data_IF_580169330163
#
_entry.id   IF_580169330163
#
_cell.length_a   1.000
_cell.length_b   1.000
_cell.length_c   1.000
_cell.angle_alpha   90.00
_cell.angle_beta   90.00
_cell.angle_gamma   90.00
#
_symmetry.space_group_name_H-M   'P 1'
#
loop_
_entity.id
_entity.type
_entity.pdbx_description
1 polymer ?
2 non-polymer ?
3 non-polymer ?
4 non-polymer ?
5 non-polymer ?
6 water ?
#
# COMPACT_ATOMS: atom_id res chain seq x y z
N UNK A 12 21.85 -1.94 -1.71
CA UNK A 12 20.65 -1.71 -2.57
C UNK A 12 20.12 -0.28 -2.53
N UNK A 14 21.25 2.90 -3.16
CA UNK A 14 21.41 3.80 -4.31
C UNK A 14 20.45 3.44 -5.48
N UNK A 15 20.32 2.15 -5.77
CA UNK A 15 19.43 1.71 -6.85
C UNK A 15 17.96 1.97 -6.54
N UNK A 16 17.56 1.66 -5.31
CA UNK A 16 16.15 1.88 -4.94
C UNK A 16 15.81 3.37 -4.91
N UNK A 17 16.73 4.17 -4.40
CA UNK A 17 16.54 5.61 -4.35
C UNK A 17 16.32 6.13 -5.78
N UNK A 18 17.15 5.68 -6.69
CA UNK A 18 16.99 6.04 -8.11
C UNK A 18 15.60 5.66 -8.65
N UNK A 19 15.16 4.44 -8.38
CA UNK A 19 13.85 3.90 -8.82
C UNK A 19 12.71 4.77 -8.29
N UNK A 20 12.76 5.07 -7.01
CA UNK A 20 11.73 5.90 -6.37
C UNK A 20 11.70 7.31 -6.92
N UNK A 21 12.87 7.91 -7.05
CA UNK A 21 12.97 9.25 -7.57
C UNK A 21 12.45 9.39 -9.02
N UNK A 22 12.66 8.34 -9.81
CA UNK A 22 12.22 8.29 -11.20
C UNK A 22 10.72 8.16 -11.36
N UNK A 23 10.12 7.38 -10.46
CA UNK A 23 8.71 6.95 -10.61
C UNK A 23 7.79 8.16 -10.59
N UNK A 24 7.02 8.34 -11.67
CA UNK A 24 6.05 9.42 -11.75
C UNK A 24 4.72 8.87 -12.21
N UNK A 25 3.64 9.29 -11.55
CA UNK A 25 2.29 8.88 -11.99
C UNK A 25 2.07 9.42 -13.37
N UNK A 26 1.77 8.55 -14.35
CA UNK A 26 1.68 8.90 -15.74
C UNK A 26 0.44 9.75 -16.03
N UNK A 27 0.63 10.78 -16.83
CA UNK A 27 -0.49 11.59 -17.23
C UNK A 27 -1.03 11.13 -18.58
N UNK A 28 -0.17 10.51 -19.37
CA UNK A 28 -0.50 10.05 -20.71
C UNK A 28 0.29 8.81 -21.01
N UNK A 29 -0.16 8.07 -22.01
CA UNK A 29 0.59 6.88 -22.48
C UNK A 29 0.72 6.92 -23.98
N UNK A 30 1.88 6.47 -24.46
CA UNK A 30 2.21 6.38 -25.88
C UNK A 30 1.59 5.16 -26.52
N UNK A 31 1.16 5.33 -27.76
CA UNK A 31 0.74 4.21 -28.58
C UNK A 31 1.95 3.39 -29.04
N UNK A 32 1.69 2.14 -29.41
CA UNK A 32 2.74 1.30 -29.96
C UNK A 32 3.58 0.58 -28.95
N UNK A 33 3.05 0.42 -27.72
CA UNK A 33 3.78 -0.29 -26.65
C UNK A 33 2.93 -1.35 -26.01
N UNK A 34 2.55 -2.36 -26.79
CA UNK A 34 1.76 -3.41 -26.20
C UNK A 34 2.51 -4.11 -25.05
N UNK A 35 1.74 -4.53 -24.05
CA UNK A 35 2.25 -5.30 -22.95
C UNK A 35 1.66 -6.70 -23.03
N UNK A 36 2.48 -7.67 -22.68
CA UNK A 36 2.11 -9.09 -22.73
C UNK A 36 1.86 -9.70 -21.34
N UNK A 37 1.18 -10.83 -21.34
CA UNK A 37 1.12 -11.66 -20.14
C UNK A 37 2.49 -11.99 -19.56
N UNK A 38 3.49 -12.27 -20.41
CA UNK A 38 4.85 -12.55 -19.92
C UNK A 38 5.45 -11.38 -19.17
N UNK A 39 5.29 -10.17 -19.71
CA UNK A 39 5.73 -8.95 -19.02
C UNK A 39 5.05 -8.83 -17.65
N UNK A 40 3.72 -8.92 -17.62
CA UNK A 40 2.95 -8.73 -16.38
C UNK A 40 3.21 -9.83 -15.38
N UNK A 41 3.32 -11.10 -15.83
CA UNK A 41 3.58 -12.19 -14.94
C UNK A 41 4.91 -11.98 -14.16
N UNK A 42 5.91 -11.39 -14.81
CA UNK A 42 7.18 -11.08 -14.14
C UNK A 42 7.01 -10.10 -12.98
N UNK A 44 4.02 -9.66 -11.40
CA UNK A 44 3.15 -10.28 -10.41
C UNK A 44 3.88 -11.30 -9.56
N UNK A 45 4.96 -11.90 -10.08
CA UNK A 45 5.77 -12.77 -9.22
C UNK A 45 6.36 -11.99 -8.04
N UNK A 46 6.69 -10.72 -8.26
CA UNK A 46 7.17 -9.89 -7.15
C UNK A 46 6.02 -9.46 -6.27
N UNK A 47 4.89 -9.08 -6.86
CA UNK A 47 3.70 -8.73 -6.11
C UNK A 47 3.31 -9.83 -5.14
N UNK A 48 3.48 -11.08 -5.55
CA UNK A 48 3.13 -12.24 -4.71
C UNK A 48 3.93 -12.26 -3.40
N UNK A 49 5.09 -11.61 -3.40
CA UNK A 49 5.97 -11.60 -2.26
C UNK A 49 5.71 -10.36 -1.40
N UNK A 50 4.68 -9.54 -1.70
CA UNK A 50 4.33 -8.48 -0.78
C UNK A 50 3.83 -9.09 0.53
N UNK A 51 3.98 -8.37 1.62
CA UNK A 51 3.39 -8.87 2.88
C UNK A 51 1.86 -8.67 2.88
N UNK A 52 1.17 -9.55 3.60
CA UNK A 52 -0.29 -9.42 3.75
C UNK A 52 -0.61 -9.95 5.13
N UNK A 53 -1.65 -9.41 5.73
CA UNK A 53 -2.01 -9.79 7.12
C UNK A 53 -2.25 -11.28 7.22
N UNK A 54 -1.57 -11.91 8.18
CA UNK A 54 -1.75 -13.36 8.41
C UNK A 54 -1.46 -14.21 7.17
N UNK A 55 -0.65 -13.68 6.25
CA UNK A 55 -0.39 -14.30 4.96
C UNK A 55 -1.67 -14.73 4.22
N UNK A 56 -2.75 -13.98 4.40
CA UNK A 56 -4.01 -14.33 3.72
C UNK A 56 -4.07 -13.94 2.23
N UNK A 57 -3.21 -13.05 1.78
CA UNK A 57 -3.10 -12.78 0.35
C UNK A 57 -4.44 -12.35 -0.22
N UNK A 58 -4.89 -11.24 0.33
CA UNK A 58 -6.25 -10.71 0.09
C UNK A 58 -6.49 -10.23 -1.34
N UNK A 59 -5.42 -9.89 -2.07
CA UNK A 59 -5.50 -9.09 -3.28
C UNK A 59 -5.69 -9.96 -4.51
N UNK A 60 -6.55 -9.52 -5.41
CA UNK A 60 -6.71 -10.11 -6.77
C UNK A 60 -6.60 -8.99 -7.76
N UNK A 61 -6.06 -9.29 -8.94
CA UNK A 61 -5.96 -8.30 -10.00
C UNK A 61 -6.76 -8.76 -11.19
N UNK A 62 -7.60 -7.88 -11.72
CA UNK A 62 -8.25 -8.10 -13.01
C UNK A 62 -7.49 -7.26 -14.02
N UNK A 63 -6.79 -7.92 -14.95
CA UNK A 63 -5.87 -7.23 -15.86
C UNK A 63 -6.48 -7.15 -17.24
N UNK A 64 -6.87 -5.96 -17.67
CA UNK A 64 -7.65 -5.78 -18.91
C UNK A 64 -6.76 -5.34 -20.07
N UNK A 65 -6.60 -6.21 -21.06
CA UNK A 65 -5.96 -5.84 -22.32
C UNK A 65 -6.96 -5.53 -23.44
N UNK A 66 -8.15 -6.11 -23.38
CA UNK A 66 -9.16 -5.97 -24.44
C UNK A 66 -9.66 -4.55 -24.61
N UNK A 67 -9.53 -4.05 -25.83
CA UNK A 67 -9.76 -2.65 -26.07
C UNK A 67 -11.22 -2.26 -25.88
N UNK A 68 -12.18 -3.11 -26.25
CA UNK A 68 -13.59 -2.73 -25.97
C UNK A 68 -13.91 -2.69 -24.49
N UNK A 69 -13.35 -3.62 -23.72
CA UNK A 69 -13.58 -3.56 -22.27
C UNK A 69 -12.97 -2.26 -21.71
N UNK A 70 -11.79 -1.88 -22.20
CA UNK A 70 -11.21 -0.61 -21.79
C UNK A 70 -12.11 0.59 -22.10
N UNK A 71 -12.80 0.57 -23.23
CA UNK A 71 -13.76 1.62 -23.57
C UNK A 71 -14.92 1.65 -22.58
N UNK A 72 -15.39 0.47 -22.17
CA UNK A 72 -16.41 0.40 -21.14
C UNK A 72 -15.93 0.97 -19.81
N UNK A 73 -14.71 0.60 -19.43
CA UNK A 73 -14.13 1.13 -18.21
C UNK A 73 -13.93 2.63 -18.28
N UNK A 74 -13.54 3.13 -19.45
CA UNK A 74 -13.38 4.58 -19.58
C UNK A 74 -14.67 5.34 -19.27
N UNK A 75 -15.79 4.82 -19.74
CA UNK A 75 -17.06 5.43 -19.48
C UNK A 75 -17.35 5.48 -17.97
N UNK A 76 -16.83 4.50 -17.25
CA UNK A 76 -17.00 4.42 -15.78
C UNK A 76 -15.94 5.23 -15.00
N UNK A 77 -15.01 5.84 -15.72
CA UNK A 77 -13.90 6.55 -15.09
C UNK A 77 -13.85 7.97 -15.62
N UNK A 78 -15.01 8.61 -15.73
CA UNK A 78 -15.10 10.01 -16.17
C UNK A 78 -14.52 10.33 -17.55
N UNK A 79 -14.51 9.32 -18.42
CA UNK A 79 -14.02 9.50 -19.74
C UNK A 79 -12.52 9.61 -19.91
N UNK A 80 -11.77 9.35 -18.83
CA UNK A 80 -10.30 9.53 -18.85
C UNK A 80 -9.63 8.77 -20.00
N UNK A 81 -8.97 9.51 -20.90
CA UNK A 81 -8.36 8.96 -22.13
C UNK A 81 -7.29 7.93 -21.76
N UNK A 82 -6.58 8.10 -20.65
CA UNK A 82 -5.51 7.16 -20.30
C UNK A 82 -6.01 5.73 -20.06
N UNK A 83 -7.30 5.58 -19.78
CA UNK A 83 -7.88 4.25 -19.67
C UNK A 83 -7.74 3.49 -21.01
N UNK A 84 -7.99 4.18 -22.14
CA UNK A 84 -7.91 3.55 -23.44
C UNK A 84 -6.51 3.62 -24.07
N UNK A 85 -5.71 4.63 -23.74
CA UNK A 85 -4.36 4.74 -24.35
C UNK A 85 -3.33 3.86 -23.62
N UNK A 86 -3.65 3.41 -22.41
CA UNK A 86 -2.85 2.50 -21.60
C UNK A 86 -2.58 1.22 -22.38
N UNK A 87 -1.45 0.60 -22.10
CA UNK A 87 -1.23 -0.74 -22.55
C UNK A 87 -2.15 -1.78 -21.88
N UNK A 88 -2.48 -1.58 -20.61
CA UNK A 88 -3.45 -2.42 -19.88
C UNK A 88 -3.97 -1.60 -18.75
N UNK A 89 -5.17 -1.96 -18.34
CA UNK A 89 -5.84 -1.35 -17.17
C UNK A 89 -6.04 -2.48 -16.15
N UNK A 90 -5.52 -2.28 -14.94
CA UNK A 90 -5.68 -3.23 -13.87
C UNK A 90 -6.70 -2.74 -12.85
N UNK A 91 -7.57 -3.63 -12.44
CA UNK A 91 -8.44 -3.44 -11.29
C UNK A 91 -7.88 -4.24 -10.13
N UNK A 92 -7.58 -3.51 -9.05
CA UNK A 92 -6.98 -4.09 -7.83
C UNK A 92 -8.13 -4.33 -6.86
N UNK A 93 -8.36 -5.60 -6.57
CA UNK A 93 -9.43 -6.05 -5.70
C UNK A 93 -8.91 -6.54 -4.38
N UNK A 94 -9.73 -6.35 -3.32
CA UNK A 94 -9.45 -6.99 -2.05
C UNK A 94 -10.60 -7.87 -1.60
N UNK A 95 -10.27 -9.10 -1.21
CA UNK A 95 -11.29 -10.09 -0.78
C UNK A 95 -11.71 -9.79 0.66
N UNK A 96 -12.98 -9.41 0.81
CA UNK A 96 -13.53 -9.18 2.14
C UNK A 96 -13.65 -10.47 2.94
N UNK A 97 -13.61 -11.62 2.28
CA UNK A 97 -13.70 -12.90 2.95
C UNK A 97 -12.38 -13.69 2.88
N UNK A 98 -11.28 -13.00 2.67
CA UNK A 98 -9.97 -13.63 2.59
C UNK A 98 -9.64 -14.60 3.72
N UNK A 99 -10.10 -14.25 4.93
CA UNK A 99 -9.79 -15.06 6.13
C UNK A 99 -10.30 -16.47 6.03
N UNK A 100 -11.33 -16.69 5.20
CA UNK A 100 -11.85 -18.05 5.03
C UNK A 100 -10.85 -19.03 4.42
N UNK A 101 -9.81 -18.53 3.76
CA UNK A 101 -8.80 -19.41 3.17
C UNK A 101 -7.60 -19.70 4.04
N UNK A 102 -7.67 -19.31 5.31
CA UNK A 102 -6.60 -19.61 6.26
C UNK A 102 -6.25 -21.09 6.29
N UNK A 103 -7.27 -21.94 6.45
CA UNK A 103 -6.98 -23.38 6.59
C UNK A 103 -6.24 -23.92 5.37
N UNK A 104 -6.65 -23.51 4.17
CA UNK A 104 -5.96 -23.90 2.94
C UNK A 104 -4.55 -23.36 2.80
N UNK A 105 -4.36 -22.08 3.12
CA UNK A 105 -3.07 -21.49 3.02
C UNK A 105 -2.03 -22.09 3.98
N UNK A 106 -2.45 -22.38 5.22
CA UNK A 106 -1.55 -22.89 6.27
C UNK A 106 -1.38 -24.42 6.18
N UNK A 107 -2.14 -25.07 5.30
CA UNK A 107 -2.22 -26.55 5.28
C UNK A 107 -0.85 -27.19 5.10
N UNK A 108 -0.04 -26.62 4.22
CA UNK A 108 1.34 -27.13 4.03
C UNK A 108 2.18 -27.20 5.28
N UNK A 109 1.98 -26.27 6.21
CA UNK A 109 2.72 -26.32 7.49
C UNK A 109 2.46 -27.62 8.24
N UNK A 110 1.21 -28.08 8.21
CA UNK A 110 0.81 -29.32 8.87
C UNK A 110 1.28 -30.52 8.06
N UNK A 111 1.04 -30.49 6.76
CA UNK A 111 1.30 -31.67 5.95
C UNK A 111 2.80 -31.93 5.93
N UNK A 112 3.62 -30.89 5.90
CA UNK A 112 5.06 -31.07 5.87
C UNK A 112 5.64 -31.25 7.28
N UNK A 113 4.81 -31.29 8.30
CA UNK A 113 5.25 -31.62 9.64
C UNK A 113 5.95 -30.50 10.38
N UNK A 114 5.87 -29.28 9.87
CA UNK A 114 6.35 -28.11 10.58
C UNK A 114 5.50 -27.84 11.85
N UNK A 115 4.18 -28.01 11.72
CA UNK A 115 3.24 -27.88 12.82
C UNK A 115 2.55 -29.22 12.99
N UNK A 116 2.23 -29.60 14.23
CA UNK A 116 1.31 -30.69 14.47
C UNK A 116 -0.12 -30.19 14.28
N UNK A 117 -1.07 -31.11 14.31
CA UNK A 117 -2.46 -30.77 14.06
C UNK A 117 -2.99 -29.73 15.04
N UNK A 118 -2.64 -29.86 16.31
CA UNK A 118 -3.12 -28.93 17.31
C UNK A 118 -2.61 -27.51 17.02
N UNK A 119 -1.32 -27.38 16.73
CA UNK A 119 -0.70 -26.09 16.42
C UNK A 119 -1.31 -25.50 15.14
N UNK A 120 -1.54 -26.36 14.15
CA UNK A 120 -2.17 -25.88 12.91
C UNK A 120 -3.60 -25.39 13.16
N UNK A 121 -4.37 -26.16 13.90
CA UNK A 121 -5.74 -25.76 14.20
C UNK A 121 -5.73 -24.46 14.98
N UNK A 122 -4.78 -24.33 15.90
CA UNK A 122 -4.67 -23.12 16.69
C UNK A 122 -4.34 -21.91 15.82
N UNK A 124 -4.94 -21.55 12.52
CA UNK A 124 -6.13 -21.24 11.71
C UNK A 124 -7.14 -20.48 12.55
N UNK A 125 -7.42 -20.96 13.76
CA UNK A 125 -8.45 -20.37 14.62
C UNK A 125 -8.05 -18.96 15.05
N UNK A 126 -6.75 -18.76 15.29
CA UNK A 126 -6.31 -17.43 15.64
C UNK A 126 -6.61 -16.43 14.54
N UNK A 127 -6.30 -16.79 13.29
CA UNK A 127 -6.53 -15.87 12.17
C UNK A 127 -8.02 -15.66 11.94
N UNK A 128 -8.77 -16.78 11.88
CA UNK A 128 -10.20 -16.67 11.58
C UNK A 128 -10.94 -15.83 12.67
N UNK A 129 -10.68 -16.15 13.92
CA UNK A 129 -11.33 -15.45 15.03
C UNK A 129 -10.95 -14.00 15.07
N UNK A 130 -9.71 -13.67 14.69
CA UNK A 130 -9.28 -12.27 14.67
C UNK A 130 -10.25 -11.46 13.79
N UNK A 131 -10.49 -11.95 12.57
CA UNK A 131 -11.40 -11.32 11.66
C UNK A 131 -12.87 -11.41 12.11
N UNK A 132 -13.34 -12.59 12.51
CA UNK A 132 -14.73 -12.73 12.94
C UNK A 132 -15.12 -11.86 14.13
N UNK A 133 -14.24 -11.75 15.12
CA UNK A 133 -14.51 -11.01 16.32
C UNK A 133 -14.55 -9.52 16.02
N UNK A 134 -13.78 -9.06 15.02
CA UNK A 134 -13.83 -7.65 14.67
C UNK A 134 -15.04 -7.27 13.86
N UNK A 135 -15.43 -8.09 12.88
CA UNK A 135 -16.65 -7.83 12.11
C UNK A 135 -16.48 -7.28 10.70
N UNK A 136 -17.60 -6.88 10.12
CA UNK A 136 -17.64 -6.60 8.72
C UNK A 136 -16.82 -5.39 8.33
N UNK A 137 -16.83 -4.32 9.14
CA UNK A 137 -16.08 -3.11 8.78
C UNK A 137 -14.57 -3.45 8.72
N UNK A 138 -14.09 -4.22 9.68
CA UNK A 138 -12.71 -4.70 9.67
C UNK A 138 -12.33 -5.51 8.42
N UNK A 139 -13.18 -6.47 8.06
CA UNK A 139 -12.96 -7.27 6.86
C UNK A 139 -12.78 -6.33 5.70
N UNK A 140 -13.63 -5.31 5.60
CA UNK A 140 -13.50 -4.40 4.48
C UNK A 140 -12.25 -3.54 4.56
N UNK A 141 -11.95 -3.02 5.75
CA UNK A 141 -10.71 -2.27 6.01
C UNK A 141 -9.47 -3.10 5.55
N UNK A 142 -9.49 -4.38 5.88
CA UNK A 142 -8.39 -5.32 5.53
C UNK A 142 -8.27 -5.53 4.01
N UNK A 143 -9.40 -5.57 3.33
CA UNK A 143 -9.41 -5.67 1.86
C UNK A 143 -8.71 -4.45 1.23
N UNK A 144 -9.02 -3.26 1.73
CA UNK A 144 -8.42 -2.05 1.21
C UNK A 144 -6.93 -1.99 1.58
N UNK A 145 -6.61 -2.23 2.83
CA UNK A 145 -5.25 -2.08 3.33
C UNK A 145 -4.28 -3.03 2.64
N UNK A 146 -4.65 -4.31 2.63
CA UNK A 146 -3.72 -5.31 2.07
C UNK A 146 -3.62 -5.14 0.53
N UNK A 147 -4.72 -4.83 -0.17
CA UNK A 147 -4.69 -4.60 -1.62
C UNK A 147 -3.85 -3.37 -1.95
N UNK A 148 -3.87 -2.36 -1.07
CA UNK A 148 -3.11 -1.14 -1.30
C UNK A 148 -1.63 -1.39 -1.11
N UNK A 149 -1.24 -2.17 -0.11
CA UNK A 149 0.16 -2.60 0.01
C UNK A 149 0.62 -3.29 -1.27
N UNK A 150 -0.24 -4.19 -1.75
CA UNK A 150 0.04 -4.93 -2.96
C UNK A 150 0.19 -4.00 -4.19
N UNK A 151 -0.71 -3.04 -4.31
CA UNK A 151 -0.67 -2.10 -5.43
C UNK A 151 0.62 -1.31 -5.47
N UNK A 154 3.12 -3.53 -6.90
CA UNK A 154 2.91 -3.60 -8.31
C UNK A 154 3.53 -2.41 -9.05
N UNK A 156 5.95 -0.35 -8.14
CA UNK A 156 7.41 -0.36 -8.09
C UNK A 156 8.01 -1.44 -8.97
N UNK A 157 7.35 -2.61 -9.01
CA UNK A 157 7.70 -3.66 -9.95
C UNK A 157 7.62 -3.21 -11.40
N UNK A 158 6.56 -2.52 -11.76
CA UNK A 158 6.42 -1.98 -13.10
C UNK A 158 7.51 -0.99 -13.43
N UNK A 159 7.84 -0.13 -12.47
CA UNK A 159 8.87 0.87 -12.61
C UNK A 159 10.22 0.21 -12.90
N UNK A 160 10.51 -0.82 -12.11
CA UNK A 160 11.76 -1.59 -12.15
C UNK A 160 11.88 -2.27 -13.54
N UNK A 161 10.73 -2.63 -14.12
CA UNK A 161 10.67 -3.30 -15.43
C UNK A 161 10.66 -2.32 -16.57
N UNK A 162 10.62 -1.02 -16.27
CA UNK A 162 10.69 0.01 -17.30
C UNK A 162 9.35 0.56 -17.81
N UNK A 163 8.29 0.30 -17.05
CA UNK A 163 6.94 0.72 -17.42
C UNK A 163 6.55 1.87 -16.50
N UNK A 164 5.60 2.66 -16.96
CA UNK A 164 4.97 3.71 -16.18
C UNK A 164 3.55 3.31 -15.80
N UNK A 165 3.12 3.81 -14.66
CA UNK A 165 1.77 3.53 -14.18
C UNK A 165 1.12 4.81 -13.65
N UNK A 166 -0.20 4.75 -13.57
CA UNK A 166 -1.00 5.77 -12.87
C UNK A 166 -2.06 5.10 -12.02
N UNK A 167 -1.98 5.24 -10.69
CA UNK A 167 -3.02 4.78 -9.79
C UNK A 167 -4.20 5.71 -9.89
N UNK A 169 -8.49 6.50 -8.56
CA UNK A 169 -9.70 6.24 -7.77
C UNK A 169 -10.92 6.96 -8.37
N UNK A 170 -10.72 7.70 -9.46
CA UNK A 170 -11.77 8.46 -10.07
C UNK A 170 -12.64 7.59 -11.00
N UNK A 171 -13.33 6.62 -10.40
CA UNK A 171 -14.21 5.72 -11.16
C UNK A 171 -15.40 5.24 -10.31
N UNK A 172 -16.44 4.77 -11.00
CA UNK A 172 -17.66 4.24 -10.39
C UNK A 172 -17.48 2.75 -10.12
N UNK A 173 -17.25 2.40 -8.87
CA UNK A 173 -16.94 1.00 -8.51
C UNK A 173 -18.05 0.03 -8.88
N UNK A 174 -19.30 0.39 -8.64
CA UNK A 174 -20.41 -0.52 -8.96
C UNK A 174 -20.52 -0.73 -10.46
N UNK A 175 -20.24 0.31 -11.23
CA UNK A 175 -20.20 0.14 -12.71
C UNK A 175 -19.07 -0.78 -13.17
N UNK A 176 -17.88 -0.64 -12.55
CA UNK A 176 -16.77 -1.53 -12.82
C UNK A 176 -17.09 -2.97 -12.51
N UNK A 177 -17.73 -3.22 -11.37
CA UNK A 177 -18.05 -4.61 -11.01
C UNK A 177 -19.04 -5.19 -12.02
N UNK A 178 -20.02 -4.40 -12.48
CA UNK A 178 -20.92 -4.87 -13.54
C UNK A 178 -20.18 -5.20 -14.84
N UNK A 179 -19.30 -4.29 -15.28
CA UNK A 179 -18.50 -4.50 -16.51
C UNK A 179 -17.64 -5.78 -16.44
N UNK A 180 -17.04 -6.05 -15.29
CA UNK A 180 -16.01 -7.08 -15.18
C UNK A 180 -16.55 -8.32 -14.45
N UNK A 181 -17.85 -8.28 -14.10
CA UNK A 181 -18.51 -9.40 -13.43
C UNK A 181 -17.86 -9.78 -12.12
N UNK A 182 -17.63 -8.78 -11.27
CA UNK A 182 -16.91 -8.94 -10.02
C UNK A 182 -17.94 -9.10 -8.91
N UNK A 183 -17.81 -10.21 -8.18
CA UNK A 183 -18.64 -10.52 -7.04
C UNK A 183 -18.56 -9.49 -5.90
N UNK A 184 -19.64 -9.32 -5.15
CA UNK A 184 -19.67 -8.29 -4.10
C UNK A 184 -18.75 -8.61 -2.89
N UNK A 185 -18.26 -9.84 -2.80
CA UNK A 185 -17.20 -10.23 -1.88
C UNK A 185 -15.90 -9.46 -2.06
N UNK A 186 -15.70 -8.91 -3.24
CA UNK A 186 -14.48 -8.15 -3.54
C UNK A 186 -14.76 -6.64 -3.47
N UNK A 187 -13.90 -5.93 -2.77
CA UNK A 187 -13.85 -4.49 -2.83
C UNK A 187 -13.02 -4.07 -4.05
N UNK A 188 -13.49 -3.10 -4.86
CA UNK A 188 -12.64 -2.55 -5.91
C UNK A 188 -11.82 -1.44 -5.24
N UNK A 189 -10.58 -1.73 -4.98
CA UNK A 189 -9.72 -0.89 -4.20
C UNK A 189 -9.06 0.26 -4.99
N UNK A 192 -5.31 0.82 -11.79
CA UNK A 192 -3.92 1.15 -12.17
C UNK A 192 -3.81 0.98 -13.69
N UNK A 193 -3.49 2.07 -14.37
CA UNK A 193 -3.12 2.02 -15.77
C UNK A 193 -1.60 1.80 -15.90
N UNK A 194 -1.22 1.04 -16.92
CA UNK A 194 0.17 0.78 -17.23
C UNK A 194 0.46 1.03 -18.69
N UNK A 195 1.62 1.59 -18.98
CA UNK A 195 2.07 1.81 -20.33
C UNK A 195 3.39 2.53 -20.34
N UNK A 196 3.74 3.19 -21.45
CA UNK A 196 4.97 4.00 -21.54
C UNK A 196 4.61 5.46 -21.71
N UNK A 197 5.07 6.31 -20.80
CA UNK A 197 4.71 7.74 -20.86
C UNK A 197 5.59 8.52 -21.84
N UNK A 198 5.01 9.47 -22.58
CA UNK A 198 5.80 10.53 -23.23
C UNK A 198 6.51 11.35 -22.13
N UNK A 199 7.77 11.02 -21.86
CA UNK A 199 8.51 11.59 -20.71
C UNK A 199 8.85 13.08 -20.88
N UNK A 200 8.97 13.53 -22.13
CA UNK A 200 9.09 14.96 -22.43
C UNK A 200 7.77 15.71 -22.20
N UNK A 201 6.65 14.98 -22.05
CA UNK A 201 5.33 15.59 -21.83
C UNK A 201 4.95 15.70 -20.35
N UNK A 202 5.95 15.85 -19.49
CA UNK A 202 5.80 15.61 -18.05
C UNK A 202 5.85 16.88 -17.19
N UNK A 203 4.79 17.11 -16.43
CA UNK A 203 4.74 18.21 -15.47
C UNK A 203 5.66 17.85 -14.29
N UNK A 204 6.27 18.85 -13.64
CA UNK A 204 7.02 18.57 -12.40
C UNK A 204 6.19 17.88 -11.33
N UNK A 205 6.88 17.16 -10.47
CA UNK A 205 6.25 16.50 -9.35
C UNK A 205 5.49 17.54 -8.52
N UNK A 206 4.22 17.24 -8.23
CA UNK A 206 3.41 18.02 -7.29
C UNK A 206 4.12 18.22 -5.95
N UNK A 207 3.92 19.39 -5.35
CA UNK A 207 4.62 19.82 -4.12
C UNK A 207 4.63 18.76 -3.09
N UNK A 208 5.75 18.53 -2.41
CA UNK A 208 5.77 17.54 -1.32
C UNK A 208 6.10 18.11 0.06
N UNK A 209 5.28 17.77 1.06
CA UNK A 209 5.50 18.19 2.44
C UNK A 209 6.88 17.71 2.88
N UNK A 210 7.65 18.56 3.56
CA UNK A 210 8.88 18.04 4.16
C UNK A 210 8.65 16.96 5.20
N UNK A 211 9.64 16.13 5.40
CA UNK A 211 9.57 15.02 6.35
C UNK A 211 9.16 15.51 7.76
N UNK A 212 9.67 16.66 8.17
CA UNK A 212 9.29 17.19 9.48
C UNK A 212 7.89 17.76 9.56
N UNK A 213 7.13 17.67 8.47
CA UNK A 213 5.72 17.98 8.51
C UNK A 213 4.82 16.74 8.47
N UNK A 214 5.38 15.56 8.24
CA UNK A 214 4.56 14.36 8.31
C UNK A 214 5.07 13.24 9.22
N UNK A 215 6.21 13.46 9.89
CA UNK A 215 6.79 12.54 10.83
C UNK A 215 6.99 13.18 12.15
N UNK A 216 6.52 12.55 13.20
CA UNK A 216 6.81 12.99 14.56
C UNK A 216 7.50 11.89 15.33
N UNK A 217 8.50 12.26 16.10
CA UNK A 217 9.29 11.33 16.87
C UNK A 217 8.92 11.41 18.35
N UNK B 9 18.89 1.88 -18.31
CA UNK B 9 17.52 1.31 -18.36
C UNK B 9 17.56 -0.17 -18.02
N UNK B 10 18.75 -0.66 -17.70
CA UNK B 10 19.14 -2.00 -18.12
C UNK B 10 19.16 -3.07 -17.03
N UNK B 11 19.50 -2.74 -15.79
CA UNK B 11 19.54 -3.76 -14.72
C UNK B 11 18.59 -3.51 -13.54
N UNK B 12 17.60 -2.62 -13.71
CA UNK B 12 16.74 -2.27 -12.56
C UNK B 12 15.88 -3.44 -12.13
N UNK B 14 16.51 -6.72 -12.06
CA UNK B 14 17.23 -7.72 -11.30
C UNK B 14 17.50 -7.19 -9.90
N UNK B 15 17.92 -5.92 -9.78
CA UNK B 15 18.15 -5.34 -8.45
C UNK B 15 16.89 -5.31 -7.58
N UNK B 16 15.79 -4.88 -8.18
CA UNK B 16 14.55 -4.77 -7.44
C UNK B 16 14.08 -6.16 -7.01
N UNK B 17 14.27 -7.13 -7.90
CA UNK B 17 13.86 -8.53 -7.62
C UNK B 17 14.60 -9.05 -6.40
N UNK B 18 15.89 -8.78 -6.34
CA UNK B 18 16.67 -9.15 -5.16
C UNK B 18 16.15 -8.48 -3.88
N UNK B 19 15.88 -7.17 -3.95
CA UNK B 19 15.37 -6.43 -2.79
C UNK B 19 14.09 -7.12 -2.29
N UNK B 20 13.15 -7.36 -3.22
CA UNK B 20 11.86 -7.96 -2.87
C UNK B 20 12.01 -9.40 -2.28
N UNK B 21 12.87 -10.18 -2.92
CA UNK B 21 13.15 -11.52 -2.40
C UNK B 21 13.77 -11.55 -1.04
N UNK B 22 14.58 -10.55 -0.72
CA UNK B 22 15.25 -10.53 0.58
C UNK B 22 14.37 -9.99 1.73
N UNK B 23 13.29 -9.27 1.43
CA UNK B 23 12.40 -8.68 2.44
C UNK B 23 11.53 -9.74 3.10
N UNK B 24 11.64 -9.89 4.42
CA UNK B 24 10.85 -10.84 5.21
C UNK B 24 10.24 -10.08 6.37
N UNK B 25 9.00 -10.36 6.70
CA UNK B 25 8.34 -9.74 7.83
C UNK B 25 9.01 -10.33 9.06
N UNK B 26 9.60 -9.49 9.91
CA UNK B 26 10.33 -10.00 11.09
C UNK B 26 9.46 -10.64 12.15
N UNK B 27 9.90 -11.77 12.65
CA UNK B 27 9.19 -12.36 13.79
C UNK B 27 9.82 -12.00 15.13
N UNK B 28 11.10 -11.66 15.10
CA UNK B 28 11.87 -11.28 16.29
C UNK B 28 12.70 -10.09 15.91
N UNK B 29 13.20 -9.36 16.92
CA UNK B 29 14.27 -8.41 16.72
C UNK B 29 15.35 -8.63 17.78
N UNK B 30 16.58 -8.24 17.42
CA UNK B 30 17.75 -8.30 18.25
C UNK B 30 18.08 -6.97 18.94
N UNK B 31 18.60 -7.07 20.17
CA UNK B 31 19.07 -5.90 20.93
C UNK B 31 20.40 -5.46 20.38
N UNK B 32 20.75 -4.19 20.63
CA UNK B 32 22.04 -3.65 20.24
C UNK B 32 22.11 -3.07 18.86
N UNK B 33 20.94 -2.75 18.30
CA UNK B 33 20.83 -2.16 16.98
C UNK B 33 20.00 -0.88 17.03
N UNK B 34 20.50 0.12 17.73
CA UNK B 34 19.72 1.36 17.81
C UNK B 34 19.56 1.95 16.45
N UNK B 35 18.40 2.56 16.22
CA UNK B 35 18.12 3.31 15.00
C UNK B 35 18.00 4.79 15.33
N UNK B 36 18.53 5.65 14.44
CA UNK B 36 18.55 7.08 14.70
C UNK B 36 17.53 7.80 13.85
N UNK B 37 17.20 9.02 14.26
CA UNK B 37 16.37 9.89 13.43
C UNK B 37 17.00 10.07 12.05
N UNK B 38 18.33 10.12 11.95
CA UNK B 38 19.00 10.21 10.63
C UNK B 38 18.73 8.99 9.74
N UNK B 39 18.84 7.79 10.30
CA UNK B 39 18.50 6.54 9.56
C UNK B 39 17.11 6.64 8.99
N UNK B 40 16.19 7.04 9.84
CA UNK B 40 14.78 7.06 9.51
C UNK B 40 14.44 8.18 8.54
N UNK B 41 15.02 9.35 8.74
CA UNK B 41 14.76 10.45 7.84
C UNK B 41 15.15 10.13 6.37
N UNK B 42 16.20 9.38 6.16
CA UNK B 42 16.54 8.93 4.83
C UNK B 42 15.44 8.05 4.18
N UNK B 44 12.26 8.19 5.08
CA UNK B 44 11.09 9.06 4.95
C UNK B 44 11.20 10.00 3.75
N UNK B 45 12.43 10.35 3.33
CA UNK B 45 12.60 11.12 2.09
C UNK B 45 12.07 10.35 0.87
N UNK B 46 12.25 9.03 0.88
CA UNK B 46 11.69 8.22 -0.19
C UNK B 46 10.18 8.09 -0.06
N UNK B 47 9.71 7.84 1.15
CA UNK B 47 8.24 7.78 1.46
C UNK B 47 7.53 9.04 0.96
N UNK B 48 8.18 10.21 1.05
CA UNK B 48 7.55 11.44 0.60
C UNK B 48 7.19 11.42 -0.88
N UNK B 49 7.90 10.61 -1.64
CA UNK B 49 7.70 10.50 -3.10
C UNK B 49 6.71 9.43 -3.50
N UNK B 50 6.05 8.82 -2.53
CA UNK B 50 4.97 7.89 -2.83
C UNK B 50 3.84 8.61 -3.53
N UNK B 51 3.08 7.90 -4.36
CA UNK B 51 1.87 8.55 -4.88
C UNK B 51 0.79 8.65 -3.78
N UNK B 52 -0.05 9.68 -3.91
CA UNK B 52 -1.23 9.80 -3.03
C UNK B 52 -2.33 10.49 -3.85
N UNK B 53 -3.58 10.13 -3.55
CA UNK B 53 -4.74 10.64 -4.29
C UNK B 53 -4.73 12.16 -4.22
N UNK B 54 -4.80 12.81 -5.38
CA UNK B 54 -4.84 14.26 -5.49
C UNK B 54 -3.62 14.96 -4.88
N UNK B 55 -2.53 14.21 -4.68
CA UNK B 55 -1.35 14.69 -3.99
C UNK B 55 -1.65 15.25 -2.60
N UNK B 56 -2.69 14.73 -1.95
CA UNK B 56 -3.09 15.20 -0.63
C UNK B 56 -2.16 14.72 0.50
N UNK B 57 -1.31 13.69 0.23
CA UNK B 57 -0.28 13.31 1.20
C UNK B 57 -0.93 13.04 2.61
N UNK B 58 -1.84 12.07 2.60
CA UNK B 58 -2.70 11.69 3.69
C UNK B 58 -1.97 11.16 4.93
N UNK B 59 -0.77 10.66 4.73
CA UNK B 59 -0.06 9.82 5.68
C UNK B 59 0.77 10.63 6.65
N UNK B 60 0.66 10.27 7.92
CA UNK B 60 1.57 10.72 8.96
C UNK B 60 2.18 9.52 9.65
N UNK B 61 3.39 9.68 10.16
CA UNK B 61 4.04 8.66 10.97
C UNK B 61 4.36 9.18 12.37
N UNK B 62 3.97 8.42 13.40
CA UNK B 62 4.46 8.70 14.74
C UNK B 62 5.49 7.63 14.99
N UNK B 63 6.72 8.07 15.17
CA UNK B 63 7.85 7.16 15.28
C UNK B 63 8.38 7.11 16.70
N UNK B 64 8.23 5.94 17.33
CA UNK B 64 8.53 5.78 18.75
C UNK B 64 9.88 5.12 18.92
N UNK B 65 10.82 5.88 19.48
CA UNK B 65 12.17 5.40 19.78
C UNK B 65 12.29 5.16 21.27
N UNK B 66 11.47 5.86 22.04
CA UNK B 66 11.54 5.77 23.50
C UNK B 66 11.19 4.38 24.02
N UNK B 67 12.12 3.74 24.72
CA UNK B 67 11.90 2.37 25.14
C UNK B 67 10.78 2.26 26.18
N UNK B 68 10.62 3.26 27.03
CA UNK B 68 9.54 3.18 28.01
C UNK B 68 8.18 3.19 27.31
N UNK B 69 8.06 4.04 26.30
CA UNK B 69 6.82 4.11 25.53
C UNK B 69 6.57 2.78 24.77
N UNK B 70 7.62 2.20 24.22
CA UNK B 70 7.47 0.91 23.53
C UNK B 70 7.00 -0.19 24.48
N UNK B 71 7.59 -0.23 25.67
CA UNK B 71 7.13 -1.15 26.70
C UNK B 71 5.64 -0.95 26.95
N UNK B 72 5.22 0.32 27.06
CA UNK B 72 3.82 0.64 27.29
C UNK B 72 2.89 0.32 26.14
N UNK B 73 3.41 0.22 24.91
CA UNK B 73 2.61 -0.17 23.77
C UNK B 73 2.41 -1.69 23.67
N UNK B 74 3.17 -2.47 24.42
CA UNK B 74 3.10 -3.93 24.29
C UNK B 74 1.70 -4.46 24.53
N UNK B 75 1.06 -4.02 25.62
CA UNK B 75 -0.30 -4.45 25.94
C UNK B 75 -1.26 -4.03 24.84
N UNK B 76 -1.10 -2.82 24.32
CA UNK B 76 -1.98 -2.30 23.26
C UNK B 76 -1.82 -3.08 21.95
N UNK B 77 -0.61 -3.61 21.75
CA UNK B 77 -0.27 -4.42 20.56
C UNK B 77 -0.51 -5.89 20.77
N UNK B 78 -1.60 -6.23 21.47
CA UNK B 78 -2.02 -7.59 21.67
C UNK B 78 -0.93 -8.43 22.33
N UNK B 79 -0.15 -7.80 23.21
CA UNK B 79 0.93 -8.48 23.86
C UNK B 79 2.16 -8.87 23.05
N UNK B 80 2.30 -8.35 21.84
CA UNK B 80 3.39 -8.75 20.97
C UNK B 80 4.72 -8.15 21.41
N UNK B 81 5.61 -9.05 21.83
CA UNK B 81 6.89 -8.64 22.38
C UNK B 81 7.80 -7.93 21.40
N UNK B 82 7.61 -8.17 20.10
CA UNK B 82 8.42 -7.45 19.11
C UNK B 82 8.32 -5.90 19.20
N UNK B 83 7.23 -5.35 19.75
CA UNK B 83 7.16 -3.91 20.01
C UNK B 83 8.29 -3.48 20.97
N UNK B 84 8.60 -4.32 21.95
CA UNK B 84 9.67 -4.06 22.93
C UNK B 84 11.08 -4.25 22.36
N UNK B 85 11.29 -5.36 21.66
CA UNK B 85 12.62 -5.72 21.15
C UNK B 85 13.03 -4.89 19.93
N UNK B 86 12.05 -4.40 19.18
CA UNK B 86 12.32 -3.53 18.02
C UNK B 86 13.20 -2.34 18.31
N UNK B 87 13.88 -1.86 17.28
CA UNK B 87 14.62 -0.61 17.39
C UNK B 87 13.72 0.62 17.45
N UNK B 88 12.59 0.56 16.75
CA UNK B 88 11.58 1.61 16.78
C UNK B 88 10.23 0.98 16.42
N UNK B 89 9.16 1.61 16.89
CA UNK B 89 7.78 1.23 16.54
C UNK B 89 7.15 2.43 15.84
N UNK B 90 6.64 2.29 14.60
CA UNK B 90 5.96 3.38 13.87
C UNK B 90 4.49 3.14 13.84
N UNK B 91 3.71 4.18 14.07
CA UNK B 91 2.29 4.16 13.83
C UNK B 91 2.06 4.90 12.55
N UNK B 92 1.46 4.20 11.61
CA UNK B 92 1.14 4.78 10.32
C UNK B 92 -0.29 5.29 10.38
N UNK B 93 -0.43 6.61 10.28
CA UNK B 93 -1.70 7.29 10.38
C UNK B 93 -2.15 7.77 9.01
N UNK B 94 -3.47 7.75 8.82
CA UNK B 94 -4.08 8.35 7.67
C UNK B 94 -5.05 9.44 8.08
N UNK B 95 -4.85 10.64 7.55
CA UNK B 95 -5.77 11.76 7.84
C UNK B 95 -7.10 11.61 7.11
N UNK B 96 -8.18 11.39 7.89
CA UNK B 96 -9.53 11.32 7.36
C UNK B 96 -10.03 12.68 6.84
N UNK B 97 -9.37 13.76 7.22
CA UNK B 97 -9.69 15.12 6.72
C UNK B 97 -8.60 15.68 5.80
N UNK B 98 -7.83 14.78 5.15
CA UNK B 98 -6.70 15.19 4.28
C UNK B 98 -7.12 16.22 3.24
N UNK B 99 -8.33 16.11 2.73
CA UNK B 99 -8.76 16.95 1.65
C UNK B 99 -8.82 18.43 2.03
N UNK B 100 -8.96 18.70 3.33
CA UNK B 100 -8.94 20.10 3.83
C UNK B 100 -7.65 20.83 3.58
N UNK B 101 -6.56 20.11 3.28
CA UNK B 101 -5.31 20.80 2.97
C UNK B 101 -5.09 21.00 1.48
N UNK B 102 -6.09 20.72 0.66
CA UNK B 102 -5.95 20.97 -0.78
C UNK B 102 -5.54 22.43 -1.08
N UNK B 103 -6.22 23.39 -0.46
CA UNK B 103 -5.94 24.81 -0.71
C UNK B 103 -4.47 25.12 -0.42
N UNK B 104 -3.94 24.63 0.70
CA UNK B 104 -2.53 24.85 1.00
C UNK B 104 -1.59 24.09 0.09
N UNK B 105 -1.88 22.82 -0.18
CA UNK B 105 -1.00 22.01 -1.02
C UNK B 105 -0.86 22.57 -2.44
N UNK B 106 -1.94 23.10 -3.00
CA UNK B 106 -1.98 23.51 -4.39
C UNK B 106 -1.56 24.99 -4.57
N UNK B 107 -1.34 25.69 -3.48
CA UNK B 107 -1.13 27.14 -3.52
C UNK B 107 0.13 27.53 -4.30
N UNK B 108 1.20 26.75 -4.20
CA UNK B 108 2.42 27.09 -4.96
C UNK B 108 2.22 27.14 -6.48
N UNK B 109 1.30 26.33 -6.98
CA UNK B 109 0.89 26.37 -8.41
C UNK B 109 0.39 27.78 -8.78
N UNK B 110 -0.34 28.44 -7.89
CA UNK B 110 -0.79 29.80 -8.14
C UNK B 110 0.37 30.79 -8.01
N UNK B 111 1.12 30.67 -6.94
CA UNK B 111 2.27 31.59 -6.70
C UNK B 111 3.30 31.52 -7.83
N UNK B 112 3.54 30.33 -8.38
CA UNK B 112 4.50 30.17 -9.49
C UNK B 112 3.92 30.52 -10.83
N UNK B 113 2.65 30.85 -10.88
CA UNK B 113 2.02 31.29 -12.13
C UNK B 113 1.66 30.15 -13.05
N UNK B 114 1.60 28.93 -12.49
CA UNK B 114 1.18 27.77 -13.26
C UNK B 114 -0.32 27.76 -13.43
N UNK B 115 -1.06 28.07 -12.36
CA UNK B 115 -2.50 28.29 -12.46
C UNK B 115 -2.81 29.72 -12.09
N UNK B 116 -3.86 30.25 -12.69
CA UNK B 116 -4.38 31.55 -12.26
C UNK B 116 -5.36 31.33 -11.11
N UNK B 117 -5.88 32.42 -10.54
CA UNK B 117 -6.68 32.33 -9.32
C UNK B 117 -7.92 31.46 -9.52
N UNK B 118 -8.62 31.67 -10.64
CA UNK B 118 -9.79 30.87 -10.94
C UNK B 118 -9.51 29.37 -11.07
N UNK B 119 -8.44 29.04 -11.80
CA UNK B 119 -8.04 27.64 -12.03
C UNK B 119 -7.67 26.97 -10.69
N UNK B 120 -6.93 27.70 -9.87
CA UNK B 120 -6.55 27.21 -8.55
C UNK B 120 -7.80 27.01 -7.71
N UNK B 121 -8.70 27.98 -7.67
CA UNK B 121 -9.94 27.79 -6.91
C UNK B 121 -10.74 26.59 -7.39
N UNK B 122 -10.76 26.38 -8.71
CA UNK B 122 -11.47 25.28 -9.32
C UNK B 122 -10.85 23.94 -8.90
N UNK B 124 -8.92 23.24 -6.23
CA UNK B 124 -9.23 23.01 -4.81
C UNK B 124 -10.67 22.52 -4.67
N UNK B 125 -11.60 23.21 -5.34
CA UNK B 125 -13.01 22.80 -5.30
C UNK B 125 -13.29 21.39 -5.83
N UNK B 126 -12.63 21.00 -6.93
CA UNK B 126 -12.74 19.63 -7.46
C UNK B 126 -12.32 18.60 -6.39
N UNK B 127 -11.16 18.82 -5.75
CA UNK B 127 -10.63 17.87 -4.77
C UNK B 127 -11.52 17.80 -3.53
N UNK B 128 -11.86 18.95 -2.99
CA UNK B 128 -12.72 18.99 -1.81
C UNK B 128 -14.08 18.35 -2.07
N UNK B 129 -14.72 18.71 -3.19
CA UNK B 129 -15.99 18.15 -3.48
C UNK B 129 -15.95 16.65 -3.81
N UNK B 130 -14.87 16.17 -4.41
CA UNK B 130 -14.71 14.72 -4.62
C UNK B 130 -14.88 13.96 -3.28
N UNK B 131 -14.21 14.42 -2.23
CA UNK B 131 -14.32 13.83 -0.93
C UNK B 131 -15.67 14.09 -0.25
N UNK B 132 -16.06 15.33 -0.16
CA UNK B 132 -17.32 15.66 0.50
C UNK B 132 -18.54 15.01 -0.18
N UNK B 133 -18.54 14.94 -1.51
CA UNK B 133 -19.65 14.30 -2.22
C UNK B 133 -19.78 12.81 -1.87
N UNK B 134 -18.66 12.14 -1.62
CA UNK B 134 -18.65 10.72 -1.37
C UNK B 134 -18.95 10.41 0.11
N UNK B 135 -18.51 11.27 1.01
CA UNK B 135 -18.86 11.12 2.44
C UNK B 135 -17.84 10.47 3.34
N UNK B 136 -18.27 10.16 4.56
CA UNK B 136 -17.37 9.80 5.64
C UNK B 136 -16.68 8.48 5.41
N UNK B 137 -17.42 7.48 4.94
CA UNK B 137 -16.81 6.18 4.67
C UNK B 137 -15.67 6.35 3.66
N UNK B 138 -15.92 7.09 2.58
CA UNK B 138 -14.91 7.32 1.56
C UNK B 138 -13.65 8.01 2.15
N UNK B 139 -13.84 9.03 2.99
CA UNK B 139 -12.75 9.73 3.66
C UNK B 139 -11.89 8.77 4.44
N UNK B 140 -12.53 7.82 5.13
CA UNK B 140 -11.80 6.83 5.91
C UNK B 140 -11.13 5.80 5.00
N UNK B 141 -11.83 5.35 3.97
CA UNK B 141 -11.24 4.45 2.98
C UNK B 141 -9.94 5.05 2.42
N UNK B 142 -10.00 6.36 2.14
CA UNK B 142 -8.88 7.09 1.55
C UNK B 142 -7.72 7.19 2.52
N UNK B 143 -8.03 7.35 3.79
CA UNK B 143 -7.02 7.34 4.86
C UNK B 143 -6.27 5.99 4.85
N UNK B 144 -7.02 4.89 4.82
CA UNK B 144 -6.44 3.56 4.83
C UNK B 144 -5.65 3.28 3.56
N UNK B 145 -6.24 3.63 2.41
CA UNK B 145 -5.63 3.31 1.10
C UNK B 145 -4.31 4.06 0.92
N UNK B 146 -4.34 5.34 1.11
CA UNK B 146 -3.16 6.15 0.86
C UNK B 146 -2.05 5.85 1.88
N UNK B 147 -2.42 5.67 3.18
CA UNK B 147 -1.41 5.34 4.20
C UNK B 147 -0.79 3.97 3.91
N UNK B 148 -1.55 3.05 3.34
CA UNK B 148 -1.02 1.71 3.08
C UNK B 148 -0.04 1.69 1.90
N UNK B 149 -0.34 2.45 0.85
CA UNK B 149 0.62 2.69 -0.23
C UNK B 149 1.95 3.22 0.40
N UNK B 150 1.82 4.22 1.26
CA UNK B 150 2.97 4.85 1.90
C UNK B 150 3.74 3.82 2.72
N UNK B 151 3.01 2.99 3.47
CA UNK B 151 3.63 2.00 4.34
C UNK B 151 4.45 1.00 3.54
N UNK B 154 7.57 2.63 2.72
CA UNK B 154 8.45 2.65 3.91
C UNK B 154 9.21 1.32 4.08
N UNK B 156 9.94 -1.09 1.90
CA UNK B 156 10.96 -1.30 0.87
C UNK B 156 12.16 -0.37 1.05
N UNK B 157 11.91 0.86 1.50
CA UNK B 157 13.02 1.78 1.85
C UNK B 157 13.88 1.21 2.99
N UNK B 158 13.23 0.73 4.04
CA UNK B 158 13.91 0.09 5.15
C UNK B 158 14.76 -1.07 4.72
N UNK B 159 14.19 -1.90 3.86
CA UNK B 159 14.89 -3.06 3.32
C UNK B 159 16.11 -2.66 2.53
N UNK B 160 15.95 -1.62 1.72
CA UNK B 160 17.03 -1.12 0.93
C UNK B 160 18.14 -0.56 1.80
N UNK B 161 17.78 -0.08 2.98
CA UNK B 161 18.74 0.49 3.92
C UNK B 161 19.35 -0.54 4.82
N UNK B 162 18.94 -1.79 4.69
CA UNK B 162 19.49 -2.87 5.45
C UNK B 162 18.80 -3.19 6.76
N UNK B 163 17.58 -2.70 6.93
CA UNK B 163 16.81 -2.95 8.15
C UNK B 163 15.67 -3.96 7.87
N UNK B 164 15.25 -4.65 8.92
CA UNK B 164 14.07 -5.50 8.86
C UNK B 164 12.85 -4.80 9.44
N UNK B 165 11.67 -5.14 8.93
CA UNK B 165 10.40 -4.57 9.44
C UNK B 165 9.37 -5.68 9.58
N UNK B 166 8.35 -5.41 10.39
CA UNK B 166 7.15 -6.26 10.46
C UNK B 166 5.96 -5.33 10.47
N UNK B 167 5.10 -5.38 9.45
CA UNK B 167 3.83 -4.67 9.46
C UNK B 167 2.90 -5.40 10.39
N UNK B 169 -1.18 -5.38 12.33
CA UNK B 169 -2.54 -4.94 12.57
C UNK B 169 -3.08 -5.49 13.87
N UNK B 170 -2.30 -6.34 14.53
CA UNK B 170 -2.63 -6.90 15.81
C UNK B 170 -2.48 -5.97 16.99
N UNK B 171 -3.27 -4.92 17.02
CA UNK B 171 -3.26 -3.90 18.08
C UNK B 171 -4.62 -3.30 18.28
N UNK B 172 -4.82 -2.72 19.47
CA UNK B 172 -6.04 -2.01 19.83
C UNK B 172 -5.84 -0.53 19.45
N UNK B 173 -6.46 -0.08 18.37
CA UNK B 173 -6.26 1.25 17.81
C UNK B 173 -6.61 2.35 18.81
N UNK B 174 -7.74 2.17 19.47
CA UNK B 174 -8.18 3.09 20.52
C UNK B 174 -7.16 3.25 21.64
N UNK B 175 -6.63 2.14 22.11
CA UNK B 175 -5.62 2.15 23.15
C UNK B 175 -4.36 2.89 22.69
N UNK B 176 -3.93 2.59 21.46
CA UNK B 176 -2.77 3.25 20.89
C UNK B 176 -3.01 4.73 20.82
N UNK B 177 -4.22 5.13 20.39
CA UNK B 177 -4.49 6.57 20.29
C UNK B 177 -4.43 7.22 21.69
N UNK B 178 -4.96 6.55 22.72
CA UNK B 178 -4.90 7.12 24.07
C UNK B 178 -3.46 7.21 24.56
N UNK B 179 -2.68 6.17 24.36
CA UNK B 179 -1.31 6.17 24.84
C UNK B 179 -0.46 7.22 24.17
N UNK B 180 -0.65 7.41 22.87
CA UNK B 180 0.20 8.32 22.08
C UNK B 180 -0.43 9.68 21.82
N UNK B 181 -1.61 9.93 22.35
CA UNK B 181 -2.29 11.19 22.14
C UNK B 181 -2.52 11.55 20.68
N UNK B 182 -3.15 10.65 19.93
CA UNK B 182 -3.38 10.85 18.53
C UNK B 182 -4.77 11.43 18.32
N UNK B 183 -4.89 12.52 17.54
CA UNK B 183 -6.18 13.20 17.32
C UNK B 183 -7.18 12.30 16.59
N UNK B 184 -8.47 12.62 16.75
CA UNK B 184 -9.57 11.83 16.17
C UNK B 184 -9.57 11.77 14.67
N UNK B 185 -9.04 12.79 14.01
CA UNK B 185 -9.10 12.83 12.58
C UNK B 185 -8.17 11.81 11.91
N UNK B 186 -7.27 11.20 12.67
CA UNK B 186 -6.33 10.23 12.13
C UNK B 186 -6.80 8.83 12.39
N UNK B 187 -6.87 8.04 11.33
CA UNK B 187 -6.99 6.60 11.45
C UNK B 187 -5.63 5.98 11.73
N UNK B 188 -5.55 5.06 12.70
CA UNK B 188 -4.34 4.30 12.93
C UNK B 188 -4.36 3.10 11.95
N UNK B 189 -3.72 3.27 10.81
CA UNK B 189 -3.85 2.35 9.68
C UNK B 189 -3.02 1.07 9.88
N UNK B 192 4.24 -0.55 12.33
CA UNK B 192 5.41 -1.19 11.73
C UNK B 192 6.52 -1.16 12.73
N UNK B 193 7.02 -2.34 13.07
CA UNK B 193 8.26 -2.42 13.84
C UNK B 193 9.42 -2.46 12.89
N UNK B 194 10.56 -1.89 13.32
CA UNK B 194 11.78 -1.89 12.54
C UNK B 194 12.95 -2.28 13.46
N UNK B 195 13.92 -3.02 12.92
CA UNK B 195 15.05 -3.45 13.66
C UNK B 195 15.88 -4.40 12.88
N UNK B 196 16.65 -5.25 13.58
CA UNK B 196 17.50 -6.26 12.94
C UNK B 196 17.02 -7.61 13.46
N UNK B 197 16.64 -8.48 12.54
CA UNK B 197 16.23 -9.84 12.89
C UNK B 197 17.42 -10.78 12.78
N UNK B 198 17.52 -11.79 13.65
CA UNK B 198 18.54 -12.84 13.44
C UNK B 198 18.13 -13.74 12.26
N UNK B 199 18.93 -13.74 11.20
CA UNK B 199 18.58 -14.40 9.96
C UNK B 199 18.65 -15.92 10.07
N UNK B 200 19.62 -16.42 10.81
CA UNK B 200 19.78 -17.84 11.00
C UNK B 200 18.52 -18.45 11.63
N UNK B 201 17.77 -17.67 12.38
CA UNK B 201 16.60 -18.18 13.10
C UNK B 201 15.23 -18.01 12.35
N UNK B 202 15.25 -17.44 11.14
CA UNK B 202 14.03 -17.27 10.33
C UNK B 202 13.42 -18.57 9.80
N UNK B 203 12.11 -18.71 9.98
CA UNK B 203 11.35 -19.72 9.25
C UNK B 203 11.24 -19.32 7.78
N UNK B 204 11.14 -20.32 6.88
CA UNK B 204 10.91 -20.04 5.47
C UNK B 204 9.62 -19.26 5.23
N UNK B 205 9.63 -18.56 4.11
CA UNK B 205 8.51 -17.73 3.72
C UNK B 205 7.23 -18.56 3.64
N UNK B 206 6.14 -18.02 4.12
CA UNK B 206 4.86 -18.72 4.07
C UNK B 206 4.40 -18.97 2.65
N UNK B 207 3.61 -20.03 2.49
CA UNK B 207 3.05 -20.41 1.21
C UNK B 207 2.45 -19.23 0.46
N UNK B 208 2.80 -19.10 -0.83
CA UNK B 208 2.18 -18.14 -1.75
C UNK B 208 1.35 -18.74 -2.86
N UNK B 209 0.15 -18.20 -3.04
CA UNK B 209 -0.68 -18.54 -4.17
C UNK B 209 0.12 -18.20 -5.44
N UNK B 210 0.10 -19.08 -6.44
CA UNK B 210 0.63 -18.77 -7.78
C UNK B 210 -0.07 -17.61 -8.41
N UNK B 211 0.61 -16.96 -9.34
CA UNK B 211 0.07 -15.82 -10.04
C UNK B 211 -1.27 -16.14 -10.71
N UNK B 212 -1.38 -17.35 -11.28
CA UNK B 212 -2.59 -17.71 -11.97
C UNK B 212 -3.79 -17.97 -11.06
N UNK B 213 -3.58 -17.95 -9.75
CA UNK B 213 -4.68 -17.95 -8.77
C UNK B 213 -5.08 -16.57 -8.23
N UNK B 214 -4.31 -15.54 -8.53
CA UNK B 214 -4.74 -14.20 -8.15
C UNK B 214 -4.80 -13.14 -9.22
N UNK B 215 -4.45 -13.48 -10.47
CA UNK B 215 -4.57 -12.57 -11.57
C UNK B 215 -5.44 -13.20 -12.64
N UNK B 216 -6.46 -12.46 -13.06
CA UNK B 216 -7.34 -12.77 -14.19
C UNK B 216 -7.02 -11.81 -15.33
N UNK B 217 -6.71 -12.36 -16.52
CA UNK B 217 -6.54 -11.52 -17.71
C UNK B 217 -7.81 -11.47 -18.54
#
# INVERSE_FOLDING_TARGET
XGSDKIHHHHHHXAEFTHLVNERRSASNFLSGHPITKEDLNEXFELVALAPSAFNLQHTKYVTVLDQDVKEKLKQAANGQYKVVSSSAVLLVLGDKQAYQQAADIYEGLKVLGILNKQEYDHXVQDTVSFYENRGEQFKRDEAIRNASLSAXXFXLSAAAAGWDTCPXIGFDAEAVKRILNIDDQFEVVXXITIGKEKTESRRPRGYRKPVNEFVEYX
XGSDKIHHHHHHXAEFTHLVNERRSASNFLSGHPITKEDLNEXFELVALAPSAFNLQHTKYVTVLDQDVKEKLKQAANGQYKVVSSSAVLLVLGDKQAYQQAADIYEGLKVLGILNKQEYDHXVQDTVSFYENRGEQFKRDEAIRNASLSAXXFXLSAAAAGWDTCPXIGFDAEAVKRILNIDDQFEVVXXITIGKEKTESRRPRGYRKPVNEFVEYX
#
